data_IF_831212222749
#
_entry.id   IF_831212222749
#
_cell.length_a   1.000
_cell.length_b   1.000
_cell.length_c   1.000
_cell.angle_alpha   90.00
_cell.angle_beta   90.00
_cell.angle_gamma   90.00
#
_symmetry.space_group_name_H-M   'P 1'
#
loop_
_entity.id
_entity.type
_entity.pdbx_description
1 polymer ?
#
# COMPACT_ATOMS: atom_id res chain seq x y z
N UNK A 1 -9.94 9.21 5.08
CA UNK A 1 -9.75 10.08 3.45
C UNK A 1 -8.45 9.90 2.93
N UNK A 2 -7.17 10.23 3.48
CA UNK A 2 -6.40 10.45 2.63
C UNK A 2 -5.71 9.32 2.36
N UNK A 3 -6.24 7.84 2.48
CA UNK A 3 -5.90 6.69 1.97
C UNK A 3 -6.87 6.34 0.85
N UNK A 4 -7.85 6.67 1.14
CA UNK A 4 -8.99 6.17 -0.48
C UNK A 4 -8.50 7.08 -1.02
N UNK A 5 -8.27 8.64 -0.88
CA UNK A 5 -7.99 9.62 -2.52
C UNK A 5 -6.32 8.59 -2.82
N UNK A 6 -5.76 8.53 -2.21
CA UNK A 6 -3.95 8.27 -2.52
C UNK A 6 -4.17 6.77 -3.30
N UNK A 7 -5.28 5.87 -3.15
CA UNK A 7 -5.71 5.04 -3.67
C UNK A 7 -6.22 5.30 -4.76
N UNK A 8 -7.28 5.93 -4.81
CA UNK A 8 -7.75 6.19 -6.83
C UNK A 8 -6.67 7.41 -7.35
N UNK A 9 -6.24 7.89 -7.07
CA UNK A 9 -4.68 8.70 -7.46
C UNK A 9 -3.79 7.90 -7.95
N UNK A 10 -3.49 6.36 -7.35
CA UNK A 10 -2.86 5.25 -7.56
C UNK A 10 -3.04 5.06 -8.62
N UNK A 11 -4.43 4.58 -9.39
CA UNK A 11 -4.82 3.74 -10.02
C UNK A 11 -5.00 4.73 -11.33
N UNK A 12 -5.36 6.13 -11.12
CA UNK A 12 -5.47 7.17 -12.47
C UNK A 12 -4.15 7.58 -13.30
N UNK A 13 -2.57 7.23 -11.93
CA UNK A 13 -1.57 7.55 -12.24
C UNK A 13 -1.01 6.11 -12.77
N UNK A 14 -1.25 5.08 -12.64
CA UNK A 14 -1.17 3.88 -12.81
C UNK A 14 -1.95 3.32 -14.58
N UNK A 15 -3.19 3.87 -14.72
CA UNK A 15 -3.62 4.25 -15.83
C UNK A 15 -3.13 4.77 -17.11
N UNK A 16 -2.14 6.22 -16.74
CA UNK A 16 -2.04 6.78 -16.87
C UNK A 16 -0.20 6.62 -17.72
N UNK A 17 0.12 4.97 -17.17
CA UNK A 17 1.16 4.77 -18.23
C UNK A 17 2.75 4.43 -16.60
N UNK A 18 2.68 5.43 -15.92
CA UNK A 18 3.25 5.63 -14.62
C UNK A 18 3.62 4.54 -13.57
N UNK A 19 4.18 3.47 -14.25
CA UNK A 19 3.88 2.31 -13.19
C UNK A 19 4.77 2.77 -11.92
N UNK A 20 6.17 2.95 -11.82
CA UNK A 20 6.82 3.56 -10.27
C UNK A 20 6.44 4.44 -9.87
N UNK A 21 5.75 5.71 -10.69
CA UNK A 21 5.07 6.45 -9.22
C UNK A 21 3.76 6.08 -8.77
N UNK A 22 3.06 5.46 -9.73
CA UNK A 22 2.24 4.36 -8.88
C UNK A 22 2.24 3.98 -7.64
N UNK A 23 3.37 2.79 -7.66
CA UNK A 23 3.52 1.81 -6.92
C UNK A 23 4.10 2.43 -5.45
N UNK A 24 4.60 3.55 -6.22
CA UNK A 24 5.04 4.58 -4.79
C UNK A 24 4.19 4.97 -4.00
N UNK A 25 3.11 5.74 -4.66
CA UNK A 25 1.74 5.88 -3.79
C UNK A 25 1.18 4.94 -3.35
N UNK A 26 0.72 4.17 -3.87
CA UNK A 26 0.09 2.85 -3.65
C UNK A 26 0.41 2.29 -2.21
N UNK A 27 2.37 2.31 -2.00
CA UNK A 27 2.74 1.96 -0.74
C UNK A 27 2.54 2.96 0.48
N UNK A 28 2.52 4.24 0.29
CA UNK A 28 2.37 5.54 0.67
C UNK A 28 0.51 5.34 1.44
N UNK A 29 0.17 4.47 0.55
CA UNK A 29 -1.55 4.32 1.03
C UNK A 29 -1.66 2.99 2.32
N UNK A 30 -1.08 2.15 1.78
CA UNK A 30 -0.82 1.33 2.95
C UNK A 30 -0.32 1.48 4.21
N UNK A 31 0.83 2.63 4.21
CA UNK A 31 1.22 3.23 5.54
C UNK A 31 0.14 3.36 6.20
N UNK A 32 -0.76 4.94 5.17
CA UNK A 32 -1.40 5.56 5.71
C UNK A 32 -2.66 4.73 6.20
N UNK A 33 -2.99 3.58 5.60
CA UNK A 33 -4.13 2.62 6.19
C UNK A 33 -3.53 2.38 8.03
N UNK A 34 -2.44 1.11 8.14
CA UNK A 34 -1.44 0.49 8.78
C UNK A 34 -1.57 1.83 10.11
N UNK A 35 -0.83 2.98 9.35
CA UNK A 35 -0.98 4.30 10.76
C UNK A 35 -2.08 4.50 11.56
N UNK A 36 -3.48 4.41 10.59
CA UNK A 36 -4.74 4.98 10.61
C UNK A 36 -5.54 3.56 12.20
N UNK A 37 -4.73 2.54 11.44
CA UNK A 37 -5.42 1.63 12.51
C UNK A 37 -4.48 1.26 14.15
N UNK A 38 -3.82 1.72 13.64
CA UNK A 38 -2.83 1.66 14.94
C UNK A 38 -3.04 2.64 15.30
N UNK A 39 -2.87 3.96 15.10
CA UNK A 39 -4.15 5.03 16.15
C UNK A 39 -5.28 5.00 16.33
N UNK A 40 -5.70 4.22 16.04
CA UNK A 40 -7.24 3.52 16.56
C UNK A 40 -7.49 3.18 17.56
N UNK A 41 -6.65 2.51 17.91
CA UNK A 41 -6.71 1.72 19.62
C UNK A 41 -5.24 2.55 20.21
N UNK A 42 -6.01 3.19 21.71
CA UNK A 42 -5.47 3.75 22.86
C UNK A 42 -4.28 3.29 23.40
N UNK A 43 -4.52 1.43 23.88
CA UNK A 43 -4.22 0.84 24.45
C UNK A 43 -2.36 0.79 23.78
N UNK A 44 -2.18 1.16 22.79
CA UNK A 44 -1.35 1.15 21.60
C UNK A 44 -0.45 2.28 21.75
N UNK A 45 -0.86 3.54 22.31
CA UNK A 45 0.14 4.54 22.83
C UNK A 45 1.01 5.17 21.25
N UNK A 46 0.20 4.75 20.25
CA UNK A 46 0.96 5.28 19.11
C UNK A 46 0.61 6.77 18.85
N UNK A 47 -0.50 7.50 19.22
CA UNK A 47 -1.08 8.75 18.96
C UNK A 47 0.36 9.84 19.07
N UNK A 48 0.65 9.18 20.76
CA UNK A 48 1.59 10.53 21.33
C UNK A 48 2.68 10.03 20.86
N UNK A 49 3.31 8.81 20.73
CA UNK A 49 4.61 8.68 20.35
C UNK A 49 4.69 9.04 18.69
N UNK A 50 3.88 9.06 17.48
CA UNK A 50 3.43 9.38 16.76
C UNK A 50 3.78 11.14 16.79
N UNK A 51 3.33 11.41 17.25
CA UNK A 51 2.94 13.24 17.92
C UNK A 51 3.93 14.25 18.51
N UNK A 52 4.83 12.82 19.19
CA UNK A 52 6.54 13.25 19.76
C UNK A 52 7.81 12.83 18.78
N UNK A 53 7.26 12.41 17.63
CA UNK A 53 8.93 11.81 16.57
C UNK A 53 9.16 11.17 17.31
N UNK A 54 8.08 10.28 18.04
CA UNK A 54 8.75 8.96 18.86
C UNK A 54 8.26 7.74 18.28
N UNK A 55 7.82 7.91 16.60
CA UNK A 55 7.69 6.57 16.30
C UNK A 55 7.66 6.68 14.68
N UNK A 56 8.68 5.64 14.37
CA UNK A 56 8.80 5.16 12.52
C UNK A 56 7.44 4.36 11.99
N UNK A 57 7.30 5.40 10.75
CA UNK A 57 6.29 5.02 10.01
C UNK A 57 6.72 4.12 8.75
N UNK A 58 7.65 3.57 9.18
CA UNK A 58 8.46 2.21 8.20
C UNK A 58 8.27 1.08 8.90
N UNK A 59 7.34 0.93 10.12
CA UNK A 59 7.31 -0.03 10.93
C UNK A 59 5.47 -0.55 11.65
N UNK A 60 4.71 0.71 10.49
CA UNK A 60 3.46 0.15 10.70
C UNK A 60 2.95 -0.51 9.92
N UNK A 61 2.92 -1.10 9.07
CA UNK A 61 2.63 -2.55 8.93
C UNK A 61 2.61 -3.95 9.67
N UNK A 62 4.31 -4.03 9.90
CA UNK A 62 4.60 -4.78 10.91
C UNK A 62 4.08 -4.72 11.81
N UNK A 63 3.89 -3.46 12.64
CA UNK A 63 3.29 -3.27 14.62
C UNK A 63 1.64 -3.64 13.95
N UNK A 64 0.97 -3.05 12.85
CA UNK A 64 -0.46 -4.40 12.72
C UNK A 64 -0.37 -5.38 12.50
N UNK A 65 0.33 -6.34 11.49
CA UNK A 65 0.54 -7.56 12.07
C UNK A 65 0.68 -8.34 13.55
N UNK A 66 0.89 -7.31 14.05
CA UNK A 66 1.73 -7.85 15.63
C UNK A 66 0.90 -7.96 16.53
N UNK A 67 -0.17 -6.47 16.24
CA UNK A 67 -1.43 -6.27 16.87
C UNK A 67 -2.64 -6.77 16.66
N UNK A 68 -2.91 -7.55 15.48
CA UNK A 68 -4.43 -7.54 14.41
C UNK A 68 -5.22 -7.73 15.35
N UNK A 69 -4.88 -9.15 16.53
CA UNK A 69 -6.26 -9.20 17.28
C UNK A 69 -6.82 -7.66 18.14
N UNK A 70 -6.06 -6.94 18.73
CA UNK A 70 -6.39 -5.87 19.44
C UNK A 70 -7.09 -4.54 18.54
N UNK A 71 -6.49 -5.12 17.38
CA UNK A 71 -6.86 -3.83 15.97
C UNK A 71 -8.31 -4.38 15.30
N UNK A 72 -9.19 -5.88 15.70
CA UNK A 72 -10.60 -5.80 14.83
C UNK A 72 -10.26 -6.29 13.95
N UNK A 73 -9.34 -6.57 13.14
CA UNK A 73 -8.54 -7.50 11.75
C UNK A 73 -9.59 -8.45 11.86
N UNK A 74 -9.90 -8.82 10.49
CA UNK A 74 -10.00 -10.21 10.33
C UNK A 74 -8.91 -10.99 9.39
N UNK A 75 -8.20 -12.20 9.06
CA UNK A 75 -7.50 -12.46 8.69
C UNK A 75 -7.24 -12.38 7.16
N UNK A 76 -8.34 -12.38 6.51
CA UNK A 76 -7.84 -11.59 4.98
C UNK A 76 -7.56 -10.20 4.79
N UNK A 77 -8.14 -9.35 5.79
CA UNK A 77 -7.61 -7.95 5.49
C UNK A 77 -5.77 -7.71 6.13
N UNK A 78 -5.60 -9.00 6.85
CA UNK A 78 -4.22 -9.09 7.33
C UNK A 78 -3.35 -9.43 6.17
N UNK A 79 -3.49 -10.48 5.53
CA UNK A 79 -2.84 -10.79 4.30
C UNK A 79 -2.78 -10.13 3.32
N UNK A 80 -3.85 -9.55 3.04
CA UNK A 80 -3.73 -8.52 1.67
C UNK A 80 -2.87 -7.47 2.04
N UNK A 81 -3.02 -6.90 3.32
CA UNK A 81 -2.43 -5.80 3.99
C UNK A 81 -0.83 -6.23 3.76
N UNK A 82 -0.29 -7.19 3.79
CA UNK A 82 0.53 -7.60 4.47
C UNK A 82 1.25 -7.88 2.70
N UNK A 83 0.76 -8.79 2.02
CA UNK A 83 0.93 -9.14 0.89
C UNK A 83 1.29 -8.01 0.11
N UNK A 84 0.57 -6.44 0.03
CA UNK A 84 0.46 -5.70 -0.58
C UNK A 84 1.90 -4.87 0.04
N UNK A 85 1.95 -4.97 0.84
CA UNK A 85 3.07 -4.05 1.74
C UNK A 85 4.35 -4.22 1.27
N UNK A 86 4.67 -5.56 0.97
CA UNK A 86 5.09 -6.87 0.57
C UNK A 86 5.74 -6.51 -1.04
N UNK A 87 4.84 -6.43 -1.73
CA UNK A 87 4.78 -6.08 -3.07
C UNK A 87 5.18 -4.67 -3.75
N UNK A 88 4.49 -3.50 -2.81
CA UNK A 88 4.40 -2.44 -3.35
C UNK A 88 5.99 -1.65 -2.70
N UNK A 89 6.79 -2.45 -1.69
CA UNK A 89 7.97 -2.49 -1.06
C UNK A 89 8.65 -2.22 -2.09
N UNK A 90 9.06 -2.59 -2.86
CA UNK A 90 10.18 -2.79 -4.03
C UNK A 90 9.97 -1.39 -5.20
N UNK A 91 8.83 -1.11 -5.46
CA UNK A 91 8.87 0.23 -6.12
C UNK A 91 9.47 1.81 -5.40
N UNK A 92 9.64 1.23 -4.11
CA UNK A 92 10.07 2.77 -3.20
C UNK A 92 11.69 2.53 -3.20
N UNK A 93 12.58 1.50 -3.80
CA UNK A 93 13.72 1.50 -3.64
C UNK A 93 14.52 1.11 -5.30
N UNK A 94 15.60 1.54 -5.21
CA UNK A 94 16.52 0.94 -6.66
C UNK A 94 16.22 -0.26 -6.81
N UNK A 95 14.97 -1.10 -7.32
CA UNK A 95 15.00 -2.58 -6.76
C UNK A 95 15.29 -3.15 -8.43
N UNK A 96 15.36 -4.51 -8.70
CA UNK A 96 15.00 -5.36 -10.21
C UNK A 96 13.88 -4.64 -10.97
N UNK A 97 13.03 -4.98 -9.99
CA UNK A 97 11.45 -4.28 -10.53
C UNK A 97 10.94 -2.85 -10.48
N UNK A 98 11.64 -2.43 -9.94
CA UNK A 98 11.80 -0.53 -10.68
C UNK A 98 12.64 -0.65 -12.15
N UNK A 99 14.13 -1.33 -11.50
CA UNK A 99 14.65 -0.77 -12.81
C UNK A 99 13.87 -1.92 -14.32
N UNK A 100 13.43 -3.45 -13.87
CA UNK A 100 12.83 -3.98 -14.88
C UNK A 100 11.72 -2.92 -15.51
N UNK A 101 10.78 -1.96 -14.92
CA UNK A 101 9.82 -1.05 -15.10
C UNK A 101 10.71 -0.52 -16.66
N UNK A 102 11.54 -0.04 -16.05
CA UNK A 102 12.39 0.80 -17.34
C UNK A 102 12.58 0.47 -18.40
N UNK A 103 12.60 -0.87 -18.40
CA UNK A 103 13.00 -1.59 -19.80
C UNK A 103 11.60 -2.51 -20.38
N UNK A 104 12.07 -2.05 -22.24
CA UNK A 104 10.94 -2.55 -22.96
C UNK A 104 11.09 -4.82 -22.32
N UNK A 105 10.41 -5.41 -22.65
CA UNK A 105 10.21 -6.80 -22.57
C UNK A 105 9.64 -7.08 -23.92
N UNK A 106 8.88 -6.30 -24.84
CA UNK A 106 8.73 -6.62 -26.42
C UNK A 106 9.46 -6.02 -27.43
N UNK A 107 10.72 -5.08 -27.08
CA UNK A 107 11.51 -4.54 -27.57
C UNK A 107 13.00 -4.78 -27.38
N UNK A 108 13.64 -5.30 -27.52
CA UNK A 108 15.34 -5.24 -27.23
C UNK A 108 16.13 -4.18 -27.41
N UNK A 109 16.20 -3.31 -26.35
CA UNK A 109 17.35 -2.12 -26.01
C UNK A 109 16.79 -1.23 -25.82
N UNK A 110 15.41 -1.18 -25.99
CA UNK A 110 14.61 -0.32 -25.89
C UNK A 110 14.48 0.47 -24.19
N UNK A 111 14.46 1.28 -23.81
CA UNK A 111 14.07 1.94 -22.53
C UNK A 111 12.93 2.87 -22.69
N UNK A 112 11.96 3.22 -21.11
CA UNK A 112 10.99 3.67 -21.29
C UNK A 112 11.27 4.88 -20.51
N UNK A 113 10.79 6.16 -20.88
CA UNK A 113 10.90 7.76 -19.97
C UNK A 113 9.38 8.14 -19.97
N UNK A 114 9.03 8.01 -18.90
CA UNK A 114 7.85 8.44 -18.27
C UNK A 114 6.73 7.81 -18.37
N UNK A 115 5.96 7.85 -19.16
CA UNK A 115 4.21 7.29 -19.46
C UNK A 115 4.68 6.23 -20.61
N UNK A 116 4.43 4.74 -20.25
CA UNK A 116 4.53 3.69 -21.13
C UNK A 116 3.46 2.23 -20.94
N UNK A 117 3.03 2.04 -22.23
CA UNK A 117 2.83 0.69 -21.78
C UNK A 117 3.61 -0.27 -22.83
N UNK A 118 3.97 -1.72 -22.48
CA UNK A 118 4.90 -2.20 -23.35
C UNK A 118 3.64 -4.12 -23.31
N UNK A 119 3.35 -4.30 -24.16
CA UNK A 119 2.75 -5.66 -24.17
C UNK A 119 2.97 -7.14 -23.34
N UNK A 120 4.96 -6.53 -24.11
CA UNK A 120 5.05 -7.79 -22.87
C UNK A 120 5.54 -8.26 -21.36
N UNK A 121 4.58 -7.01 -20.57
CA UNK A 121 4.73 -6.79 -19.20
C UNK A 121 3.28 -7.21 -18.87
N UNK A 122 2.40 -7.33 -19.82
CA UNK A 122 0.91 -7.81 -19.77
C UNK A 122 0.54 -8.84 -18.10
N UNK A 123 1.34 -9.58 -17.71
CA UNK A 123 1.11 -10.24 -16.88
C UNK A 123 1.24 -9.64 -15.14
N UNK A 124 2.36 -8.37 -15.47
CA UNK A 124 2.97 -7.69 -14.44
C UNK A 124 1.26 -6.46 -13.95
N UNK A 125 0.85 -6.32 -15.19
CA UNK A 125 -0.23 -5.44 -15.00
C UNK A 125 -0.97 -5.59 -14.54
N UNK A 126 -1.66 -7.22 -14.92
CA UNK A 126 -2.55 -7.77 -14.40
C UNK A 126 -2.54 -8.17 -13.03
N UNK A 127 -1.34 -8.47 -12.27
CA UNK A 127 -0.75 -8.28 -10.75
C UNK A 127 -1.04 -7.24 -10.22
N UNK A 128 -0.69 -6.20 -10.80
CA UNK A 128 -0.71 -4.41 -10.53
C UNK A 128 -2.39 -4.30 -10.36
N UNK A 129 -3.72 -4.77 -10.99
CA UNK A 129 -4.35 -4.38 -10.73
C UNK A 129 -5.26 -5.04 -10.13
N UNK A 130 -5.20 -6.58 -10.14
CA UNK A 130 -5.50 -7.46 -8.68
C UNK A 130 -5.09 -6.97 -7.64
N UNK A 131 -4.02 -6.36 -7.29
CA UNK A 131 -3.62 -6.00 -5.94
C UNK A 131 -4.47 -4.94 -5.49
N UNK A 132 -4.22 -3.94 -6.58
CA UNK A 132 -4.85 -2.73 -6.01
C UNK A 132 -6.66 -3.07 -5.93
N UNK A 133 -7.64 -4.16 -6.33
CA UNK A 133 -8.74 -4.36 -6.11
C UNK A 133 -8.79 -5.16 -4.81
N UNK A 134 -7.89 -5.78 -4.93
CA UNK A 134 -7.67 -6.58 -3.20
C UNK A 134 -7.65 -5.94 -2.15
N UNK A 135 -6.94 -4.51 -2.54
CA UNK A 135 -6.76 -3.51 -1.13
C UNK A 135 -8.21 -2.86 -1.20
N UNK A 136 -8.25 -2.61 -2.18
CA UNK A 136 -9.68 -1.83 -2.35
C UNK A 136 -11.08 -2.96 -1.38
N UNK A 137 -11.06 -4.18 -1.64
CA UNK A 137 -12.19 -4.96 -0.70
C UNK A 137 -11.93 -4.80 0.55
N UNK A 138 -10.69 -4.54 0.70
CA UNK A 138 -10.71 -4.38 2.45
C UNK A 138 -10.73 -3.25 3.12
N UNK A 139 -10.83 -2.35 2.45
CA UNK A 139 -11.18 -0.98 2.66
C UNK A 139 -12.31 -1.00 4.08
N UNK A 140 -13.41 -1.05 3.96
CA UNK A 140 -14.87 -1.53 4.73
C UNK A 140 -14.05 -2.30 6.01
N UNK A 141 -13.63 -3.51 5.85
CA UNK A 141 -12.91 -4.24 7.21
C UNK A 141 -12.12 -3.18 7.68
N UNK A 142 -11.07 -2.18 7.34
CA UNK A 142 -10.28 -1.49 8.19
C UNK A 142 -11.08 -0.62 8.49
N UNK A 143 -11.91 0.30 8.04
CA UNK A 143 -12.80 1.06 8.59
C UNK A 143 -13.62 0.99 10.11
N UNK A 144 -14.43 -0.43 9.91
CA UNK A 144 -14.91 -1.15 10.54
C UNK A 144 -14.10 -1.48 11.85
N UNK A 145 -13.03 -1.81 11.32
CA UNK A 145 -12.11 -2.27 12.64
C UNK A 145 -11.57 -0.82 13.43
N UNK A 146 -11.31 0.58 12.96
CA UNK A 146 -11.17 1.68 13.09
C UNK A 146 -12.30 2.31 14.14
N UNK A 147 -13.65 1.92 13.30
CA UNK A 147 -14.76 2.69 14.50
C UNK A 147 -14.92 1.75 15.61
N UNK A 148 -14.66 0.68 15.92
CA UNK A 148 -14.93 -0.18 17.04
C UNK A 148 -13.53 -0.12 17.90
N UNK A 149 -12.59 0.46 16.92
CA UNK A 149 -11.61 0.17 18.19
C UNK A 149 -11.91 2.08 19.07
N UNK A 150 -12.07 3.13 17.84
CA UNK A 150 -12.32 4.45 18.53
C UNK A 150 -13.50 4.33 19.94
N UNK A 151 -14.43 3.54 19.41
CA UNK A 151 -15.76 3.48 20.38
C UNK A 151 -15.35 3.29 21.47
N UNK A 152 -13.66 2.62 21.92
CA UNK A 152 -13.25 2.04 23.24
C UNK A 152 -12.78 3.02 24.07
N UNK A 153 -12.42 4.18 23.35
CA UNK A 153 -11.83 5.14 24.20
C UNK A 153 -12.40 5.90 25.50
#
# INVERSE_FOLDING_TARGET
YSAINGHIVSIKIFLSGYMIAAGNLQRQVIETLAIALLCSDSSLDIVDRYMNDKYSTNKTVRDVLRNFKKLNLNKNALQVLEHAYLFYHDYSHPSKLSLASLISFSEKGKLYLGAYFDIGKINQYTKEINGRVSLANIFDNIVDGIRINVSRW
#
